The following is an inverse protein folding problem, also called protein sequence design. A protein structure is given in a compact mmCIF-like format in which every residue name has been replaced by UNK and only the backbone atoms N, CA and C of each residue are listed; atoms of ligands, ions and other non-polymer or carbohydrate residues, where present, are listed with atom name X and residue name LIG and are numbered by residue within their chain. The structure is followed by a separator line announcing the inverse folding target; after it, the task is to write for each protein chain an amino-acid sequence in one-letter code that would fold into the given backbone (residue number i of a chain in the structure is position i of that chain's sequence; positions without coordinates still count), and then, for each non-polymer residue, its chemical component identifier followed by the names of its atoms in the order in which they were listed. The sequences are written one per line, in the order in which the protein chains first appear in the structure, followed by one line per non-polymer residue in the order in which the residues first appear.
data_IF_905163905694
#
_entry.id   IF_905163905694
#
_cell.length_a   1.000
_cell.length_b   1.000
_cell.length_c   1.000
_cell.angle_alpha   90.00
_cell.angle_beta   90.00
_cell.angle_gamma   90.00
#
_symmetry.space_group_name_H-M   'P 1'
#
loop_
_entity.id
_entity.type
_entity.pdbx_description
1 polymer ?
#
# COMPACT_ATOMS: atom_id res chain seq x y z
N UNK A 1 21.32 22.84 -8.43
CA UNK A 1 21.14 23.04 -6.72
C UNK A 1 22.00 23.17 -6.35
N UNK A 2 22.96 21.80 -6.19
CA UNK A 2 23.85 21.65 -4.83
C UNK A 2 25.55 22.20 -4.79
N UNK A 3 25.74 23.24 -6.22
CA UNK A 3 26.72 24.23 -6.23
C UNK A 3 26.64 25.07 -5.89
N UNK A 4 25.27 25.45 -5.68
CA UNK A 4 24.61 27.24 -4.74
C UNK A 4 23.80 27.25 -4.03
N UNK A 5 24.41 25.82 -3.25
CA UNK A 5 23.84 25.68 -1.84
C UNK A 5 22.16 26.03 -1.96
N UNK A 6 21.22 25.95 -2.59
CA UNK A 6 20.04 26.34 -2.52
C UNK A 6 19.20 25.47 -1.53
N UNK A 7 19.69 24.36 -1.57
CA UNK A 7 19.49 23.23 -0.46
C UNK A 7 18.83 23.97 0.61
N UNK A 8 19.46 24.98 0.83
CA UNK A 8 19.64 25.32 2.56
C UNK A 8 18.15 26.00 2.49
N UNK A 9 17.76 26.55 1.45
CA UNK A 9 16.49 27.73 0.91
C UNK A 9 14.92 26.31 0.98
N UNK A 10 15.33 25.55 0.56
CA UNK A 10 13.94 24.45 0.24
C UNK A 10 13.77 23.72 1.57
N UNK A 11 12.18 23.63 1.37
CA UNK A 11 11.30 22.72 2.68
C UNK A 11 12.25 21.50 3.00
N UNK A 12 12.55 21.39 4.38
CA UNK A 12 13.13 20.22 4.83
C UNK A 12 14.63 19.78 4.62
N UNK A 13 15.28 20.50 3.08
CA UNK A 13 16.71 20.33 2.79
C UNK A 13 17.26 20.61 2.96
N UNK A 14 17.36 21.75 4.37
CA UNK A 14 18.38 22.31 5.03
C UNK A 14 19.94 20.89 5.36
N UNK A 15 20.67 21.22 5.17
CA UNK A 15 22.13 19.74 5.65
C UNK A 15 21.54 18.44 5.26
N UNK A 16 21.20 18.62 3.91
CA UNK A 16 20.43 17.31 3.25
C UNK A 16 21.69 17.26 2.07
N UNK A 17 22.55 17.80 2.02
CA UNK A 17 23.28 17.39 0.37
C UNK A 17 23.37 15.88 0.25
N UNK A 18 24.03 15.28 1.01
CA UNK A 18 24.28 13.94 1.01
C UNK A 18 23.65 12.76 0.52
N UNK A 19 21.93 13.21 0.94
CA UNK A 19 21.10 12.55 0.84
C UNK A 19 20.56 13.17 -1.16
N UNK A 20 20.40 14.22 -1.13
CA UNK A 20 20.16 15.06 -2.76
C UNK A 20 21.32 14.65 -3.83
N UNK A 21 22.52 13.99 -3.49
CA UNK A 21 23.68 13.44 -4.37
C UNK A 21 23.24 12.22 -4.39
N UNK A 22 22.86 11.11 -3.19
CA UNK A 22 22.64 9.98 -3.90
C UNK A 22 20.88 10.09 -4.68
N UNK A 23 20.18 10.66 -4.20
CA UNK A 23 18.99 11.02 -5.10
C UNK A 23 19.27 11.07 -6.67
N UNK A 24 19.89 12.41 -7.15
CA UNK A 24 20.45 12.41 -7.91
C UNK A 24 21.08 11.20 -8.89
N UNK A 25 21.79 10.22 -8.75
CA UNK A 25 22.67 9.03 -8.83
C UNK A 25 21.47 8.23 -9.54
N UNK A 26 20.09 8.40 -8.90
CA UNK A 26 19.52 7.35 -9.11
C UNK A 26 19.15 7.34 -10.97
N UNK A 27 18.49 6.53 -11.74
CA UNK A 27 17.93 6.36 -12.60
C UNK A 27 16.66 6.94 -13.24
N UNK A 28 16.45 8.65 -13.48
CA UNK A 28 15.38 8.97 -13.28
C UNK A 28 14.49 9.14 -14.71
N UNK A 29 15.38 8.63 -15.58
CA UNK A 29 15.37 8.26 -17.12
C UNK A 29 13.85 6.93 -16.71
N UNK A 30 14.19 6.12 -16.09
CA UNK A 30 13.03 4.95 -15.94
C UNK A 30 11.65 5.51 -15.30
N UNK A 31 11.87 6.83 -15.43
CA UNK A 31 10.64 6.78 -14.29
C UNK A 31 9.54 7.04 -14.83
N UNK A 32 7.87 6.96 -14.43
CA UNK A 32 6.47 7.14 -15.36
C UNK A 32 5.54 8.15 -14.36
N UNK A 33 6.07 8.01 -13.29
CA UNK A 33 5.03 9.14 -12.27
C UNK A 33 5.98 10.17 -11.38
N UNK A 34 5.15 11.34 -11.81
CA UNK A 34 5.67 12.66 -10.29
C UNK A 34 5.76 11.82 -8.95
N UNK A 35 4.93 11.19 -8.89
CA UNK A 35 4.57 10.51 -7.50
C UNK A 35 6.20 10.18 -7.33
N UNK A 36 7.01 9.03 -8.02
CA UNK A 36 8.43 8.83 -8.14
C UNK A 36 9.09 9.72 -7.12
N UNK A 37 9.55 10.97 -7.88
CA UNK A 37 10.24 11.80 -7.58
C UNK A 37 10.38 12.33 -5.77
N UNK A 38 8.90 11.94 -5.60
CA UNK A 38 8.30 12.75 -4.13
C UNK A 38 8.78 11.55 -3.28
N UNK A 39 8.95 10.24 -3.56
CA UNK A 39 9.12 8.88 -2.91
C UNK A 39 10.39 8.87 -2.85
N UNK A 40 11.16 9.12 -3.69
CA UNK A 40 12.51 9.05 -3.78
C UNK A 40 13.12 10.22 -3.29
N UNK A 41 12.27 10.92 -3.14
CA UNK A 41 13.38 12.11 -1.80
C UNK A 41 13.28 12.14 -0.42
N UNK A 42 11.70 11.50 -0.36
CA UNK A 42 11.70 11.29 1.19
C UNK A 42 12.46 9.89 1.73
N UNK A 43 12.65 8.98 0.33
CA UNK A 43 13.26 7.76 0.96
C UNK A 43 14.80 8.16 1.31
N UNK A 44 15.30 9.14 0.53
CA UNK A 44 16.98 9.41 0.77
C UNK A 44 17.52 10.69 1.63
N UNK A 45 16.39 11.48 1.77
CA UNK A 45 16.35 12.54 3.04
C UNK A 45 15.65 12.14 4.10
N UNK A 46 14.88 10.52 4.44
CA UNK A 46 14.66 10.52 5.46
C UNK A 46 13.78 11.37 6.55
N UNK A 47 13.12 12.26 6.71
CA UNK A 47 12.34 13.33 7.41
C UNK A 47 11.80 12.31 8.75
N UNK A 48 11.84 12.89 9.92
CA UNK A 48 11.38 12.41 11.04
C UNK A 48 9.38 12.56 10.89
N UNK A 49 9.28 13.07 9.89
CA UNK A 49 7.65 12.83 9.33
C UNK A 49 7.43 13.53 7.90
N UNK A 50 7.36 11.79 6.88
CA UNK A 50 6.93 12.44 5.54
C UNK A 50 5.83 13.22 5.40
N UNK A 51 4.79 13.24 5.88
CA UNK A 51 3.48 14.04 5.74
C UNK A 51 3.96 15.47 5.66
N UNK A 52 4.39 15.90 7.28
CA UNK A 52 4.99 17.24 7.28
C UNK A 52 5.50 17.78 6.15
N UNK A 53 7.18 17.35 6.24
CA UNK A 53 7.81 17.27 5.12
C UNK A 53 6.80 17.82 3.35
N UNK A 54 5.96 16.53 3.03
CA UNK A 54 5.53 16.94 1.23
C UNK A 54 4.24 17.68 1.78
N UNK A 55 4.08 18.36 2.81
CA UNK A 55 2.76 19.14 2.82
C UNK A 55 3.55 20.66 3.13
N UNK A 56 5.20 20.91 3.25
CA UNK A 56 5.64 22.20 3.17
C UNK A 56 6.11 22.63 1.75
N UNK A 57 6.33 21.16 0.95
CA UNK A 57 6.17 21.51 -0.56
C UNK A 57 4.97 21.85 -0.90
N UNK A 58 3.44 21.92 -0.42
CA UNK A 58 2.11 22.56 -1.08
C UNK A 58 1.26 21.34 -1.86
N UNK A 59 2.30 20.15 -1.70
CA UNK A 59 1.68 18.96 -2.97
C UNK A 59 -0.09 18.73 -2.65
N UNK A 60 -0.52 18.42 -3.67
CA UNK A 60 -1.89 17.51 -3.69
C UNK A 60 -1.69 16.78 -2.53
N UNK A 61 -3.32 16.87 -1.60
CA UNK A 61 -3.81 15.90 -0.50
C UNK A 61 -3.35 13.86 -0.91
N UNK A 62 -4.03 13.93 -2.31
CA UNK A 62 -3.69 12.70 -3.25
C UNK A 62 -2.14 11.84 -3.23
N UNK A 63 -1.54 12.96 -3.36
CA UNK A 63 0.14 12.49 -3.80
C UNK A 63 0.75 12.56 -1.98
N UNK A 64 0.40 13.07 -0.93
CA UNK A 64 0.85 13.15 0.19
C UNK A 64 0.54 11.88 0.82
N UNK A 65 -0.73 11.51 0.59
CA UNK A 65 -1.25 10.27 1.24
C UNK A 65 -1.18 9.19 0.71
N UNK A 66 -0.63 8.89 -0.72
CA UNK A 66 0.07 7.66 -1.26
C UNK A 66 1.59 7.92 -1.48
N UNK A 67 2.60 9.10 -1.32
CA UNK A 67 3.41 8.50 -0.98
C UNK A 67 3.96 7.96 0.73
N UNK A 68 3.25 8.79 1.56
CA UNK A 68 3.14 8.52 2.66
C UNK A 68 2.69 6.98 3.25
N UNK A 69 1.83 6.23 2.32
CA UNK A 69 1.66 5.18 2.44
C UNK A 69 2.82 4.03 1.70
N UNK A 70 3.31 4.08 1.23
CA UNK A 70 4.52 4.07 -0.28
C UNK A 70 6.03 3.99 1.33
N UNK A 71 6.20 5.03 1.45
CA UNK A 71 7.25 5.44 2.24
C UNK A 71 7.70 4.16 3.02
N UNK A 72 7.41 3.49 3.93
CA UNK A 72 7.80 2.37 4.47
C UNK A 72 8.34 0.92 3.51
N UNK A 73 7.45 0.77 2.69
CA UNK A 73 7.98 -0.10 1.66
C UNK A 73 8.95 0.35 0.25
N UNK A 74 9.12 0.97 0.76
CA UNK A 74 10.19 1.71 -0.26
C UNK A 74 11.99 2.03 0.24
N UNK A 75 11.77 2.57 1.36
CA UNK A 75 12.49 2.34 2.70
C UNK A 75 12.86 0.92 2.94
N UNK A 76 11.98 0.11 2.91
CA UNK A 76 12.53 -1.45 3.11
C UNK A 76 13.38 -2.42 1.69
N UNK A 77 12.74 -1.30 0.33
CA UNK A 77 13.17 -1.98 -0.14
C UNK A 77 12.78 -3.67 -1.02
N UNK A 78 11.01 -3.27 -0.35
CA UNK A 78 10.23 -4.34 -0.82
C UNK A 78 9.94 -5.03 -1.97
N UNK A 79 10.39 -6.08 -2.54
CA UNK A 79 10.52 -6.82 -3.33
C UNK A 79 9.07 -7.62 -3.68
N UNK A 80 9.10 -8.76 -2.40
CA UNK A 80 7.93 -9.49 -2.28
C UNK A 80 6.58 -9.24 -1.67
N UNK A 81 5.68 -9.19 -1.77
CA UNK A 81 4.33 -9.32 -1.81
C UNK A 81 3.50 -10.57 -0.75
N UNK A 82 2.84 -10.68 0.04
CA UNK A 82 2.47 -11.44 0.39
C UNK A 82 1.01 -11.09 -0.24
N UNK A 83 -0.15 -11.94 -0.57
CA UNK A 83 -1.49 -11.40 -1.01
C UNK A 83 -2.20 -10.80 0.20
N UNK A 84 -2.68 -10.39 1.23
CA UNK A 84 -2.43 -9.70 2.39
C UNK A 84 -2.06 -8.45 2.19
N UNK A 85 -0.74 -8.44 1.80
CA UNK A 85 -0.25 -7.14 1.75
C UNK A 85 -0.66 -6.35 0.41
N UNK A 86 -0.71 -7.34 -0.78
CA UNK A 86 -1.17 -6.74 -2.40
C UNK A 86 -2.53 -6.45 -2.15
N UNK A 87 -3.45 -6.97 -1.20
CA UNK A 87 -4.84 -6.48 -1.18
C UNK A 87 -5.00 -4.97 -0.50
N UNK A 88 -3.92 -5.34 0.97
CA UNK A 88 -3.99 -4.09 1.76
C UNK A 88 -3.63 -2.49 0.86
N UNK A 89 -2.60 -2.54 0.43
CA UNK A 89 -1.78 -2.11 -0.44
C UNK A 89 -2.52 -1.15 -1.75
N UNK A 90 -3.22 -2.17 -2.47
CA UNK A 90 -3.63 -2.28 -3.51
C UNK A 90 -2.63 -1.33 -4.41
N UNK A 91 -3.33 -1.23 -6.15
CA UNK A 91 -2.64 -0.98 -6.74
C UNK A 91 -1.26 -0.12 -7.09
N UNK A 92 -1.89 1.16 -6.50
CA UNK A 92 -1.15 2.67 -6.96
C UNK A 92 0.37 2.32 -5.54
N UNK A 93 0.16 2.14 -5.04
CA UNK A 93 0.85 1.48 -3.59
C UNK A 93 2.08 0.93 -3.95
N UNK A 94 1.70 -0.52 -4.35
CA UNK A 94 2.94 -1.41 -4.88
C UNK A 94 3.27 -1.16 -6.40
N UNK A 95 2.94 -0.82 -7.35
CA UNK A 95 3.22 0.00 -8.14
C UNK A 95 3.97 1.27 -8.46
N UNK A 96 4.03 1.67 -7.19
CA UNK A 96 5.35 3.25 -7.01
C UNK A 96 5.96 2.63 -6.03
N UNK A 97 5.87 2.00 -5.33
CA UNK A 97 7.39 0.67 -4.68
C UNK A 97 8.02 0.33 -5.69
N UNK A 98 7.42 -0.79 -6.95
CA UNK A 98 7.84 -1.27 -7.75
C UNK A 98 8.94 -0.29 -8.76
N UNK A 99 8.30 0.75 -9.02
CA UNK A 99 8.74 2.03 -9.81
C UNK A 99 10.32 2.41 -9.11
N UNK A 100 9.99 2.82 -7.83
CA UNK A 100 11.12 3.33 -6.94
C UNK A 100 12.49 2.13 -7.08
N UNK A 101 12.36 0.70 -6.98
CA UNK A 101 13.30 -0.27 -7.37
C UNK A 101 13.93 -0.64 -8.49
N UNK A 102 13.04 -0.02 -9.81
CA UNK A 102 13.47 -0.32 -10.63
C UNK A 102 14.22 1.26 -11.05
N UNK A 103 13.97 2.40 -10.56
CA UNK A 103 15.02 3.80 -10.76
C UNK A 103 16.29 3.48 -9.90
N UNK A 104 15.93 2.70 -8.86
CA UNK A 104 17.35 2.19 -7.86
C UNK A 104 18.37 1.03 -8.57
N UNK A 105 17.54 0.19 -8.90
CA UNK A 105 18.06 -1.27 -8.91
C UNK A 105 17.87 -1.53 -10.12
N UNK A 106 16.83 -1.46 -11.15
CA UNK A 106 16.69 -1.86 -12.01
C UNK A 106 15.54 -3.11 -12.42
N UNK A 107 15.40 -3.66 -11.68
CA UNK A 107 14.37 -4.80 -11.28
C UNK A 107 12.90 -4.57 -11.55
N UNK A 108 12.19 -4.89 -12.29
CA UNK A 108 10.95 -4.64 -12.94
C UNK A 108 10.09 -5.73 -12.38
N UNK A 109 9.47 -5.42 -11.53
CA UNK A 109 8.40 -6.71 -11.48
C UNK A 109 6.61 -6.00 -11.23
N UNK A 110 6.43 -5.70 -12.22
CA UNK A 110 4.90 -5.08 -11.96
C UNK A 110 4.11 -5.45 -12.86
N UNK A 111 4.83 -6.66 -13.92
CA UNK A 111 3.55 -7.85 -14.53
C UNK A 111 3.51 -9.13 -13.39
N UNK A 112 4.55 -9.23 -12.67
CA UNK A 112 3.85 -10.05 -11.86
C UNK A 112 3.04 -9.98 -10.46
N UNK A 113 3.12 -8.22 -10.36
CA UNK A 113 2.66 -7.60 -8.92
C UNK A 113 1.35 -7.63 -9.87
N UNK A 114 0.92 -7.11 -10.94
CA UNK A 114 -0.36 -6.98 -11.42
C UNK A 114 -1.01 -8.36 -11.39
N UNK A 115 -0.32 -9.69 -12.12
CA UNK A 115 -0.90 -10.93 -11.80
C UNK A 115 -1.19 -11.36 -10.60
N UNK A 116 -0.78 -11.39 -9.45
CA UNK A 116 -0.90 -12.17 -8.37
C UNK A 116 -1.97 -10.83 -7.47
N UNK A 117 -2.04 -9.60 -7.96
CA UNK A 117 -3.02 -9.37 -7.52
C UNK A 117 -4.18 -9.26 -7.95
N UNK A 118 -4.46 -9.60 -9.21
CA UNK A 118 -5.80 -9.99 -10.16
C UNK A 118 -5.89 -11.17 -9.67
N UNK A 119 -5.14 -12.22 -9.16
CA UNK A 119 -5.60 -13.64 -9.02
C UNK A 119 -6.37 -13.82 -7.69
N UNK A 120 -6.43 -12.97 -6.39
CA UNK A 120 -7.08 -12.16 -5.88
C UNK A 120 -8.54 -12.86 -5.53
N UNK A 121 -8.76 -13.56 -4.46
CA UNK A 121 -10.19 -13.63 -5.00
C UNK A 121 -11.79 -12.48 -4.56
N UNK A 122 -10.86 -11.59 -3.42
CA UNK A 122 -11.27 -10.02 -3.34
C UNK A 122 -10.68 -8.91 -3.92
N UNK A 123 -10.78 -7.92 -3.92
CA UNK A 123 -10.03 -6.51 -4.18
C UNK A 123 -10.68 -5.49 -3.25
N UNK A 124 -11.58 -5.93 -2.60
CA UNK A 124 -12.03 -5.03 -1.45
C UNK A 124 -13.30 -5.86 -0.90
N UNK A 125 -13.34 -4.83 0.52
CA UNK A 125 -14.42 -5.55 1.95
C UNK A 125 -15.61 -5.88 0.91
N UNK A 126 -16.28 -4.69 0.23
CA UNK A 126 -17.55 -4.85 -0.55
C UNK A 126 -17.61 -5.95 -1.64
N UNK A 127 -16.45 -6.99 -2.14
CA UNK A 127 -16.75 -8.24 -3.06
C UNK A 127 -16.80 -9.12 -2.21
N UNK A 128 -16.87 -9.09 -0.45
CA UNK A 128 -17.25 -10.13 0.25
C UNK A 128 -18.67 -10.95 -0.03
N UNK A 129 -18.78 -12.07 -0.58
CA UNK A 129 -20.37 -12.78 -0.47
C UNK A 129 -21.26 -12.45 0.56
N UNK A 130 -20.39 -12.03 1.38
CA UNK A 130 -21.55 -12.04 2.58
C UNK A 130 -21.32 -10.27 3.51
N UNK A 131 -22.20 -9.95 4.29
CA UNK A 131 -22.26 -8.87 4.61
C UNK A 131 -22.72 -8.88 6.41
N UNK A 132 -22.67 -8.17 7.62
CA UNK A 132 -22.63 -8.07 8.51
C UNK A 132 -24.48 -8.43 8.26
N UNK A 133 -25.31 -7.88 7.86
CA UNK A 133 -26.68 -8.41 8.02
C UNK A 133 -27.05 -10.02 8.02
N UNK A 134 -25.73 -10.47 7.23
CA UNK A 134 -25.77 -11.89 6.96
C UNK A 134 -25.62 -12.67 8.51
N UNK A 135 -24.60 -12.30 8.84
CA UNK A 135 -24.14 -12.75 10.57
C UNK A 135 -24.81 -12.43 11.23
N UNK A 136 -25.75 -11.64 11.23
CA UNK A 136 -27.25 -11.11 11.99
C UNK A 136 -27.70 -12.30 12.38
N UNK A 137 -28.52 -12.63 10.85
CA UNK A 137 -29.29 -13.60 10.54
C UNK A 137 -28.98 -15.21 10.96
N UNK A 138 -27.51 -15.43 11.00
CA UNK A 138 -27.20 -16.71 11.09
C UNK A 138 -26.78 -16.97 12.73
N UNK A 139 -26.34 -15.90 13.03
CA UNK A 139 -26.11 -15.94 14.70
C UNK A 139 -27.08 -15.54 15.84
N UNK A 140 -27.85 -15.11 15.59
CA UNK A 140 -29.23 -14.44 16.31
C UNK A 140 -28.86 -14.22 17.68
N UNK A 141 -27.14 -13.36 17.69
CA UNK A 141 -27.10 -12.31 18.47
C UNK A 141 -27.47 -11.19 18.01
N UNK A 142 -27.58 -9.69 18.83
CA UNK A 142 -27.69 -8.43 18.87
C UNK A 142 -26.01 -7.64 18.09
N UNK A 143 -26.34 -7.06 17.13
CA UNK A 143 -25.55 -6.12 16.53
C UNK A 143 -24.45 -5.71 17.53
N UNK A 144 -23.22 -5.88 17.25
CA UNK A 144 -21.89 -5.71 18.27
C UNK A 144 -20.26 -5.18 17.28
N UNK A 145 -19.51 -5.17 18.41
CA UNK A 145 -18.41 -5.11 17.55
C UNK A 145 -17.53 -6.23 17.08
N UNK A 146 -18.19 -7.60 17.09
CA UNK A 146 -17.72 -9.04 16.87
C UNK A 146 -18.24 -9.52 15.49
N UNK A 147 -19.17 -8.11 14.63
CA UNK A 147 -19.20 -8.36 13.53
C UNK A 147 -18.43 -7.95 12.29
N UNK A 148 -17.63 -6.57 12.88
CA UNK A 148 -16.46 -6.29 12.61
C UNK A 148 -15.36 -7.27 12.61
N UNK A 149 -15.00 -7.76 13.92
CA UNK A 149 -14.39 -8.58 13.89
C UNK A 149 -14.21 -9.79 13.25
N UNK A 150 -15.48 -10.52 13.20
CA UNK A 150 -15.97 -11.61 12.14
C UNK A 150 -15.65 -11.60 10.70
N UNK A 151 -16.09 -10.24 10.07
CA UNK A 151 -15.78 -9.60 8.95
C UNK A 151 -14.10 -9.47 8.38
N UNK A 152 -13.54 -9.04 9.30
CA UNK A 152 -12.01 -9.17 9.41
C UNK A 152 -11.23 -10.63 9.14
N UNK A 153 -12.19 -11.18 9.78
CA UNK A 153 -11.42 -13.04 9.61
C UNK A 153 -11.97 -13.68 8.69
N UNK A 154 -13.16 -13.50 7.93
CA UNK A 154 -13.47 -13.70 6.77
C UNK A 154 -12.96 -13.50 5.80
N UNK A 155 -12.88 -11.83 5.63
CA UNK A 155 -11.84 -11.12 4.71
C UNK A 155 -10.75 -11.68 4.73
N UNK A 156 -9.52 -12.21 5.79
CA UNK A 156 -8.52 -12.62 5.80
C UNK A 156 -8.40 -14.12 5.16
N UNK A 157 -9.42 -15.07 5.75
CA UNK A 157 -9.62 -16.44 5.03
C UNK A 157 -9.62 -16.71 3.48
N UNK A 158 -10.60 -15.93 3.12
CA UNK A 158 -10.76 -15.77 1.92
C UNK A 158 -9.46 -15.36 0.85
N UNK A 159 -8.99 -13.83 1.13
CA UNK A 159 -7.59 -13.54 0.34
C UNK A 159 -7.02 -14.37 0.78
N UNK A 160 -6.71 -15.44 1.44
CA UNK A 160 -5.75 -16.50 1.77
C UNK A 160 -6.23 -18.07 1.31
N UNK A 161 -7.11 -17.82 0.58
CA UNK A 161 -7.82 -19.07 -0.17
C UNK A 161 -8.10 -20.33 1.00
N UNK A 162 -8.18 -19.60 2.17
CA UNK A 162 -8.53 -21.05 2.75
C UNK A 162 -10.12 -21.37 2.61
N UNK A 163 -10.79 -20.39 2.49
CA UNK A 163 -12.24 -20.88 1.70
C UNK A 163 -12.47 -19.85 0.62
N UNK A 164 -13.35 -20.58 0.06
CA UNK A 164 -14.00 -19.89 -1.13
C UNK A 164 -14.69 -18.82 -0.70
N UNK A 165 -15.10 -17.21 -1.66
CA UNK A 165 -16.03 -16.39 -1.44
C UNK A 165 -17.33 -16.52 -1.97
N UNK A 166 -17.90 -17.81 -1.08
CA UNK A 166 -18.78 -18.14 -1.34
C UNK A 166 -20.23 -18.15 -0.01
N UNK A 167 -21.46 -17.60 0.03
CA UNK A 167 -21.80 -17.46 0.88
C UNK A 167 -22.49 -18.58 2.10
N UNK A 168 -22.58 -20.01 1.21
CA UNK A 168 -22.95 -21.01 1.84
C UNK A 168 -21.51 -21.95 2.45
N UNK A 169 -20.26 -21.24 1.73
CA UNK A 169 -18.97 -21.93 2.11
C UNK A 169 -18.70 -20.90 3.49
N UNK A 170 -18.78 -19.71 3.50
CA UNK A 170 -18.58 -19.14 4.52
C UNK A 170 -19.42 -19.03 5.59
N UNK A 171 -20.42 -19.57 5.35
CA UNK A 171 -21.73 -20.05 6.95
C UNK A 171 -20.80 -21.39 7.23
N UNK A 172 -20.94 -22.34 6.31
CA UNK A 172 -20.35 -23.43 6.83
C UNK A 172 -19.17 -23.43 7.53
N UNK A 173 -18.13 -22.54 7.02
CA UNK A 173 -16.50 -22.19 7.86
C UNK A 173 -16.90 -21.25 9.38
N UNK A 174 -18.38 -21.07 9.36
CA UNK A 174 -18.61 -20.16 10.76
C UNK A 174 -19.16 -21.33 11.48
N UNK A 175 -19.14 -21.88 11.20
CA UNK A 175 -19.80 -23.36 12.57
C UNK A 175 -21.26 -23.79 12.21
N UNK A 176 -22.08 -22.57 10.72
CA UNK A 176 -23.50 -22.05 10.76
C UNK A 176 -23.72 -24.06 9.93
N UNK A 177 -24.67 -24.30 10.33
CA UNK A 177 -25.13 -25.78 9.60
C UNK A 177 -26.75 -25.11 9.46
N UNK A 178 -27.23 -25.82 7.96
CA UNK A 178 -28.71 -25.82 7.91
C UNK A 178 -29.23 -27.15 8.80
N UNK A 179 -30.39 -27.13 9.12
CA UNK A 179 -31.15 -28.15 9.40
C UNK A 179 -31.85 -28.82 8.08
#
# INVERSE_FOLDING_TARGET
LLKVEMENFLPGLKGKASALKEFASWDWEKRTTENAIWLGLVTTVQPSNVTAFLKAWKLPNKTIQLVGKTYQYALNKKQVWSAEELYHAGVDVFSLVNEINVIQYGENQQETLNRAYQALPIHSKKDLAITGADLLKWSNEQAGPWLKETLEKIERAVILEEIDNEKNQIRRWLGYHEE
#
